data_IF_557963976423
#
_entry.id   IF_557963976423
#
_cell.length_a   1.000
_cell.length_b   1.000
_cell.length_c   1.000
_cell.angle_alpha   90.00
_cell.angle_beta   90.00
_cell.angle_gamma   90.00
#
_symmetry.space_group_name_H-M   'P 1'
#
loop_
_entity.id
_entity.type
_entity.pdbx_description
1 polymer ?
#
# COMPACT_ATOMS: atom_id res chain seq x y z
N UNK A 1 4.46 -10.61 -20.90
CA UNK A 1 4.51 -8.94 -20.73
C UNK A 1 3.55 -7.86 -20.02
N UNK A 2 3.67 -7.73 -18.99
CA UNK A 2 3.46 -7.03 -17.91
C UNK A 2 2.47 -6.33 -18.68
N UNK A 3 1.26 -5.93 -17.75
CA UNK A 3 0.26 -5.26 -17.95
C UNK A 3 -0.08 -3.61 -17.75
N UNK A 4 0.03 -3.06 -18.45
CA UNK A 4 0.06 -1.40 -18.14
C UNK A 4 -0.89 -0.57 -18.53
N UNK A 5 -1.14 0.56 -17.54
CA UNK A 5 -2.52 1.37 -17.78
C UNK A 5 -1.96 3.10 -17.56
N UNK A 6 -1.83 3.88 -18.63
CA UNK A 6 -2.06 5.23 -18.12
C UNK A 6 -3.48 5.78 -17.50
N UNK A 7 -2.90 6.10 -16.29
CA UNK A 7 -3.90 6.94 -15.62
C UNK A 7 -3.69 8.62 -15.87
N UNK A 8 -5.08 9.34 -15.96
CA UNK A 8 -4.37 10.95 -16.04
C UNK A 8 -4.66 11.26 -14.78
N UNK A 9 -4.81 10.96 -14.05
CA UNK A 9 -4.49 11.27 -12.94
C UNK A 9 -3.96 12.42 -12.27
N UNK A 10 -4.07 13.46 -12.11
CA UNK A 10 -3.29 14.76 -11.80
C UNK A 10 -2.75 15.61 -13.33
N UNK A 11 -3.48 15.27 -14.34
CA UNK A 11 -2.72 15.56 -15.24
C UNK A 11 -1.84 14.67 -16.04
N UNK A 12 -0.97 14.36 -15.28
CA UNK A 12 0.66 14.03 -15.29
C UNK A 12 0.59 12.61 -15.98
N UNK A 13 -0.14 11.95 -17.14
CA UNK A 13 0.13 10.88 -17.50
C UNK A 13 0.92 9.68 -16.86
N UNK A 14 0.58 9.37 -15.28
CA UNK A 14 0.89 8.34 -14.73
C UNK A 14 0.99 7.12 -15.10
N UNK A 15 1.97 5.91 -15.77
CA UNK A 15 1.84 4.73 -16.13
C UNK A 15 1.67 4.35 -14.41
N UNK A 16 0.58 3.21 -14.50
CA UNK A 16 1.00 2.09 -13.57
C UNK A 16 0.97 0.91 -14.22
N UNK A 17 1.62 0.21 -13.74
CA UNK A 17 2.31 -1.31 -14.34
C UNK A 17 1.84 -2.54 -13.45
N UNK A 18 1.80 -3.81 -14.07
CA UNK A 18 1.84 -4.84 -13.55
C UNK A 18 2.99 -5.32 -12.42
N UNK A 19 3.10 -5.68 -11.21
CA UNK A 19 3.83 -6.02 -10.13
C UNK A 19 3.99 -7.26 -10.41
N UNK A 20 5.56 -7.68 -10.27
CA UNK A 20 5.87 -9.25 -10.50
C UNK A 20 5.27 -9.28 -9.08
N UNK A 21 5.95 -11.29 -9.31
CA UNK A 21 6.04 -11.82 -8.13
C UNK A 21 6.60 -11.50 -6.96
N UNK A 22 8.32 -11.15 -7.23
CA UNK A 22 9.31 -10.92 -7.13
C UNK A 22 9.30 -9.62 -6.09
N UNK A 23 8.39 -8.48 -7.32
CA UNK A 23 8.45 -6.99 -6.57
C UNK A 23 7.32 -7.26 -5.08
N UNK A 24 6.63 -7.94 -5.55
CA UNK A 24 5.30 -8.14 -4.21
C UNK A 24 5.97 -8.83 -3.21
N UNK A 25 6.83 -9.83 -3.39
CA UNK A 25 8.00 -10.14 -2.10
C UNK A 25 8.71 -8.95 -1.67
N UNK A 26 9.60 -8.56 -2.27
CA UNK A 26 10.15 -7.40 -1.56
C UNK A 26 9.64 -6.18 -1.14
N UNK A 27 8.39 -6.04 -1.60
CA UNK A 27 7.63 -5.16 -0.60
C UNK A 27 6.97 -5.88 0.58
N UNK A 28 6.91 -6.77 0.47
CA UNK A 28 6.23 -7.58 1.86
C UNK A 28 7.97 -7.54 2.54
N UNK A 29 8.85 -7.88 2.19
CA UNK A 29 9.83 -7.78 3.08
C UNK A 29 10.47 -6.16 3.53
N UNK A 30 9.96 -5.04 2.90
CA UNK A 30 9.88 -3.88 3.13
C UNK A 30 9.17 -2.95 4.17
N UNK A 31 7.74 -3.56 4.72
CA UNK A 31 7.26 -4.05 5.80
C UNK A 31 7.66 -4.18 7.45
N UNK A 32 8.47 -5.35 7.02
CA UNK A 32 9.59 -5.72 8.23
C UNK A 32 10.40 -5.29 8.67
N UNK A 33 10.69 -4.27 7.82
CA UNK A 33 12.57 -3.87 7.90
C UNK A 33 12.44 -2.61 8.33
N UNK A 34 11.31 -1.71 8.69
CA UNK A 34 11.65 -0.66 9.21
C UNK A 34 12.54 0.48 8.91
N UNK A 35 12.78 -0.14 7.58
CA UNK A 35 13.91 0.85 7.01
C UNK A 35 13.90 2.01 6.91
N UNK A 36 12.91 2.75 6.14
CA UNK A 36 12.41 4.25 6.16
C UNK A 36 12.02 4.74 8.09
N UNK A 37 12.18 6.57 7.73
CA UNK A 37 11.45 7.38 8.78
C UNK A 37 9.90 7.06 8.27
N UNK A 38 9.22 6.97 9.60
CA UNK A 38 8.17 6.97 9.51
C UNK A 38 7.34 8.20 8.87
N UNK A 39 6.79 7.49 7.34
CA UNK A 39 5.81 8.63 6.96
C UNK A 39 4.31 8.63 7.80
N UNK A 40 3.55 9.10 8.51
CA UNK A 40 2.64 8.82 9.29
C UNK A 40 1.59 9.55 8.06
N UNK A 41 2.34 10.42 6.94
CA UNK A 41 1.01 11.20 6.09
C UNK A 41 0.82 9.54 5.26
N UNK A 42 1.86 9.76 4.52
CA UNK A 42 2.18 8.85 3.03
C UNK A 42 1.53 7.35 3.75
N UNK A 43 1.98 7.33 4.76
CA UNK A 43 1.50 5.57 5.15
C UNK A 43 -0.16 5.27 5.73
N UNK A 44 -0.78 6.69 6.64
CA UNK A 44 -2.63 6.81 6.41
C UNK A 44 -3.33 7.50 6.15
N UNK A 45 -2.79 8.66 5.15
CA UNK A 45 -3.86 9.65 4.26
C UNK A 45 -4.76 8.40 3.82
N UNK A 46 -4.39 7.28 3.07
CA UNK A 46 -5.13 6.44 2.17
C UNK A 46 -5.70 5.34 2.83
N UNK A 47 -6.82 4.82 3.07
CA UNK A 47 -7.16 3.25 3.71
C UNK A 47 -6.77 2.24 2.87
N UNK A 48 -6.55 2.24 1.73
CA UNK A 48 -6.01 1.15 1.00
C UNK A 48 -4.79 0.37 0.84
N UNK A 49 -4.37 1.87 0.03
CA UNK A 49 -2.55 1.78 0.06
C UNK A 49 -1.59 3.08 0.72
N UNK A 50 -0.29 2.91 0.16
CA UNK A 50 0.47 3.98 0.81
C UNK A 50 0.93 4.53 -0.27
N UNK A 51 1.67 5.76 -0.07
CA UNK A 51 2.55 6.00 -1.29
C UNK A 51 3.57 5.91 -1.82
N UNK A 52 4.28 5.02 -1.12
CA UNK A 52 4.91 3.76 -1.40
C UNK A 52 4.52 2.59 -2.36
N UNK A 53 3.28 2.41 -1.73
CA UNK A 53 2.69 1.03 -2.56
C UNK A 53 2.55 1.67 -3.72
N UNK A 54 2.13 3.35 -4.13
CA UNK A 54 2.29 3.77 -6.10
C UNK A 54 3.33 3.79 -6.38
N UNK A 55 4.79 4.32 -5.57
CA UNK A 55 5.95 4.62 -6.48
C UNK A 55 6.30 3.02 -6.49
N UNK A 56 6.45 1.72 -6.02
CA UNK A 56 6.18 0.43 -6.65
C UNK A 56 5.91 0.06 -8.03
N UNK A 57 4.68 0.52 -8.15
CA UNK A 57 3.55 -0.04 -9.22
C UNK A 57 3.33 1.20 -10.37
N UNK A 58 4.09 2.64 -10.13
CA UNK A 58 3.96 3.69 -11.13
C UNK A 58 5.49 3.98 -11.32
N UNK A 59 5.27 5.15 -12.56
CA UNK A 59 6.53 5.58 -12.88
C UNK A 59 6.58 7.19 -12.34
N UNK A 60 5.83 7.00 -11.43
CA UNK A 60 5.89 8.49 -10.42
C UNK A 60 6.95 9.14 -9.50
N UNK A 61 7.54 10.33 -9.36
CA UNK A 61 8.08 9.97 -7.90
C UNK A 61 7.55 10.51 -6.90
N UNK A 62 8.43 10.85 -5.80
CA UNK A 62 7.35 10.62 -4.49
C UNK A 62 7.38 12.51 -4.71
N UNK A 63 8.11 13.22 -5.34
CA UNK A 63 7.35 14.62 -5.54
C UNK A 63 6.39 14.46 -6.11
N UNK A 64 6.10 14.07 -7.46
CA UNK A 64 4.95 13.60 -7.67
C UNK A 64 3.82 13.63 -7.56
N UNK A 65 3.97 12.78 -6.40
CA UNK A 65 2.89 11.96 -5.58
C UNK A 65 2.63 12.89 -4.63
N UNK A 66 3.62 13.49 -3.63
CA UNK A 66 3.03 14.61 -2.53
C UNK A 66 2.57 16.17 -3.26
N UNK A 67 2.46 15.96 -4.51
CA UNK A 67 2.04 16.95 -5.35
C UNK A 67 0.54 16.94 -5.71
N UNK A 68 0.12 15.59 -5.27
CA UNK A 68 -1.44 15.58 -5.26
C UNK A 68 -2.42 15.79 -4.76
N UNK A 69 -2.96 16.11 -4.78
CA UNK A 69 -4.26 15.88 -3.84
C UNK A 69 -4.60 14.55 -3.60
N UNK A 70 -5.31 14.48 -2.06
CA UNK A 70 -6.07 13.14 -1.77
C UNK A 70 -7.30 12.00 -2.98
N UNK A 71 -7.68 13.18 -3.69
CA UNK A 71 -8.82 12.62 -4.87
C UNK A 71 -8.21 12.19 -6.01
N UNK A 72 -6.94 13.06 -6.32
CA UNK A 72 -5.98 12.85 -7.67
C UNK A 72 -5.56 11.42 -7.14
N UNK A 73 -4.84 11.09 -5.70
CA UNK A 73 -4.30 9.70 -5.44
C UNK A 73 -5.08 8.37 -5.41
N UNK A 74 -6.70 9.17 -5.27
CA UNK A 74 -7.91 7.75 -5.41
C UNK A 74 -8.39 7.13 -6.63
N UNK A 75 -7.95 8.02 -7.61
CA UNK A 75 -8.36 8.18 -8.99
C UNK A 75 -7.15 7.25 -9.42
N UNK A 76 -6.02 7.55 -9.28
CA UNK A 76 -4.59 7.12 -10.02
C UNK A 76 -4.33 5.55 -9.21
N UNK A 77 -4.81 5.52 -7.77
CA UNK A 77 -5.04 4.04 -7.16
C UNK A 77 -6.19 3.08 -7.12
N UNK A 78 -7.36 3.93 -7.67
CA UNK A 78 -8.61 2.93 -8.70
C UNK A 78 -7.35 2.18 -10.05
N UNK A 79 -6.69 2.92 -10.80
CA UNK A 79 -6.49 2.78 -11.99
C UNK A 79 -4.93 1.73 -11.33
N UNK A 80 -4.45 1.76 -10.81
CA UNK A 80 -3.53 0.85 -10.46
C UNK A 80 -3.83 -0.55 -10.09
N UNK A 81 -4.93 -0.51 -9.55
CA UNK A 81 -5.70 -1.68 -8.77
C UNK A 81 -6.18 -2.57 -10.21
N UNK A 82 -6.94 -1.67 -10.75
CA UNK A 82 -7.52 -2.64 -12.25
C UNK A 82 -6.00 -3.15 -12.94
N UNK A 83 -4.86 -2.68 -12.56
CA UNK A 83 -3.49 -3.18 -13.28
C UNK A 83 -3.54 -4.60 -11.98
N UNK A 84 -3.33 -4.44 -10.99
CA UNK A 84 -2.69 -5.01 -9.84
C UNK A 84 -3.94 -5.94 -8.68
N UNK A 85 -4.80 -6.54 -9.12
CA UNK A 85 -5.80 -6.56 -8.27
C UNK A 85 -5.28 -7.81 -7.43
N UNK A 86 -4.46 -8.64 -7.94
CA UNK A 86 -3.86 -9.69 -6.63
C UNK A 86 -2.61 -8.95 -5.35
N UNK A 87 -2.21 -8.04 -6.18
CA UNK A 87 -1.16 -7.29 -4.87
C UNK A 87 -2.21 -6.27 -3.94
N UNK A 88 -3.28 -5.73 -4.49
CA UNK A 88 -4.44 -5.48 -3.38
C UNK A 88 -5.21 -6.39 -2.82
N UNK A 89 -5.59 -7.57 -3.21
CA UNK A 89 -6.18 -8.44 -2.83
C UNK A 89 -5.24 -8.86 -1.30
N UNK A 90 -3.88 -9.51 -1.86
CA UNK A 90 -2.64 -9.57 -0.64
C UNK A 90 -2.84 -9.14 0.45
N UNK A 91 -2.56 -7.90 -0.09
CA UNK A 91 -2.04 -6.40 1.04
C UNK A 91 -3.53 -6.23 2.11
N UNK A 92 -4.81 -6.74 1.64
CA UNK A 92 -5.89 -6.27 2.54
C UNK A 92 -6.06 -7.82 3.50
N UNK A 93 -5.41 -8.54 3.04
CA UNK A 93 -5.18 -10.00 3.41
C UNK A 93 -4.14 -10.13 4.90
N UNK A 94 -3.49 -9.11 4.47
CA UNK A 94 -1.99 -9.05 5.10
C UNK A 94 -2.36 -8.33 6.47
N UNK A 95 -2.87 -7.20 5.92
CA UNK A 95 -3.60 -5.96 6.91
C UNK A 95 -4.50 -6.79 7.77
N UNK A 96 -5.51 -7.55 7.23
CA UNK A 96 -6.73 -8.25 8.23
C UNK A 96 -5.54 -9.19 9.28
N UNK A 97 -4.69 -10.09 8.90
CA UNK A 97 -3.95 -10.84 9.66
C UNK A 97 -3.49 -10.27 11.11
N UNK A 98 -2.90 -8.83 10.28
CA UNK A 98 -1.54 -7.94 11.11
C UNK A 98 -3.14 -7.86 12.35
N UNK A 99 -4.19 -6.70 11.92
CA UNK A 99 -5.09 -6.67 13.42
C UNK A 99 -5.45 -7.84 14.25
N UNK A 100 -5.58 -9.14 13.63
CA UNK A 100 -6.13 -10.12 14.35
C UNK A 100 -5.20 -10.77 15.49
N UNK A 101 -4.10 -10.94 14.83
CA UNK A 101 -2.99 -10.86 15.36
C UNK A 101 -2.68 -9.77 16.82
N UNK A 102 -2.70 -8.72 16.54
CA UNK A 102 -2.91 -7.81 17.44
C UNK A 102 -3.76 -7.61 18.45
N UNK A 103 -5.47 -8.41 17.64
CA UNK A 103 -6.52 -7.74 18.83
C UNK A 103 -6.23 -9.80 19.37
N UNK A 104 -5.88 -10.62 19.55
CA UNK A 104 -5.34 -11.80 20.38
C UNK A 104 -4.52 -11.03 21.38
N UNK A 105 -2.92 -10.41 20.75
CA UNK A 105 -2.38 -10.07 21.71
C UNK A 105 -3.30 -9.56 22.85
N UNK A 106 -3.52 -8.29 22.11
CA UNK A 106 -4.30 -7.27 23.71
C UNK A 106 -5.38 -8.11 23.99
N UNK A 107 -5.91 -9.50 23.86
CA UNK A 107 -7.02 -10.18 24.74
C UNK A 107 -6.10 -10.65 25.79
N UNK A 108 -5.05 -11.47 25.34
CA UNK A 108 -4.35 -11.87 26.19
C UNK A 108 -3.81 -11.40 27.44
N UNK A 109 -3.30 -10.04 26.92
CA UNK A 109 -2.76 -9.14 28.42
C UNK A 109 -3.95 -8.76 29.48
N UNK A 110 -5.09 -8.92 28.88
CA UNK A 110 -6.38 -8.81 29.85
C UNK A 110 -6.80 -9.39 30.88
N UNK A 111 -6.59 -10.66 30.31
CA UNK A 111 -6.43 -11.99 31.68
C UNK A 111 -5.33 -11.59 33.19
N UNK A 112 -6.13 -11.18 33.81
CA UNK A 112 -5.22 -11.20 35.22
C UNK A 112 -5.57 -12.68 35.74
N UNK A 113 -4.28 -12.71 36.44
CA UNK A 113 -4.37 -14.56 36.90
C UNK A 113 -5.32 -14.76 37.97
N UNK A 114 -5.90 -15.68 38.24
CA UNK A 114 -6.76 -15.92 39.15
C UNK A 114 -5.96 -16.06 40.86
N UNK A 115 -6.27 -15.24 41.59
CA UNK A 115 -5.94 -14.74 43.36
C UNK A 115 -5.78 -16.10 43.93
#
# INVERSE_FOLDING_TARGET
>A
MALTKISPAGGQGIQCRELTVEEIRDWLKSMEAQADAPDVVGDSLLPDFTLADLERMTNATAEQLGGMTPSELRELGEDCKAVNPDFFDLRARVGEAGRQLLARLSGSLNETPPA
#
